data_IF_354446403747
#
_entry.id   IF_354446403747
#
_cell.length_a   1.000
_cell.length_b   1.000
_cell.length_c   1.000
_cell.angle_alpha   90.00
_cell.angle_beta   90.00
_cell.angle_gamma   90.00
#
_symmetry.space_group_name_H-M   'P 1'
#
loop_
_entity.id
_entity.type
_entity.pdbx_description
1 polymer ?
#
# COMPACT_ATOMS: atom_id res chain seq x y z
N UNK A 1 -64.21 70.75 -6.35
CA UNK A 1 -65.39 70.61 -6.11
C UNK A 1 -65.07 69.24 -5.64
N UNK A 2 -65.58 69.17 -4.24
CA UNK A 2 -66.49 68.22 -3.85
C UNK A 2 -66.45 67.07 -3.83
N UNK A 3 -66.42 66.01 -3.18
CA UNK A 3 -66.27 65.74 -1.31
C UNK A 3 -65.85 64.13 -1.27
N UNK A 4 -65.17 63.87 -0.43
CA UNK A 4 -65.13 62.73 0.35
C UNK A 4 -66.39 62.04 0.75
N UNK A 5 -66.18 60.71 1.27
CA UNK A 5 -65.98 59.94 2.47
C UNK A 5 -65.90 58.56 2.23
N UNK A 6 -64.33 58.21 3.70
CA UNK A 6 -64.06 56.75 4.03
C UNK A 6 -65.37 55.76 3.90
N UNK A 7 -64.77 54.79 4.06
CA UNK A 7 -65.51 53.45 4.16
C UNK A 7 -64.51 52.41 4.84
N UNK A 8 -64.69 52.24 6.05
CA UNK A 8 -63.97 51.19 6.70
C UNK A 8 -64.36 49.67 6.18
N UNK A 9 -63.12 49.17 6.77
CA UNK A 9 -63.07 47.82 5.77
C UNK A 9 -62.42 47.26 6.85
N UNK A 10 -63.02 46.10 7.48
CA UNK A 10 -62.65 44.84 8.55
C UNK A 10 -61.23 44.12 7.70
N UNK A 11 -60.30 43.99 8.77
CA UNK A 11 -59.31 42.87 8.69
C UNK A 11 -60.40 41.34 9.18
N UNK A 12 -60.10 40.41 8.24
CA UNK A 12 -60.40 39.34 8.58
C UNK A 12 -59.15 38.43 8.18
N UNK A 13 -58.54 38.03 9.63
CA UNK A 13 -57.44 37.28 9.91
C UNK A 13 -57.39 35.61 9.24
N UNK A 14 -57.19 35.15 8.15
CA UNK A 14 -57.32 34.10 7.66
C UNK A 14 -55.57 33.43 8.20
N UNK A 15 -55.89 32.76 9.58
CA UNK A 15 -54.93 31.85 9.69
C UNK A 15 -54.92 30.65 8.93
N UNK A 16 -53.81 30.60 8.29
CA UNK A 16 -53.14 29.29 7.62
C UNK A 16 -52.36 28.92 8.37
N UNK A 17 -52.78 27.82 8.89
CA UNK A 17 -51.91 26.42 9.51
C UNK A 17 -51.76 25.59 8.25
N UNK A 18 -50.21 25.99 8.13
CA UNK A 18 -49.08 25.50 7.29
C UNK A 18 -48.80 24.08 8.53
N UNK A 19 -49.59 22.72 7.81
CA UNK A 19 -48.91 21.67 8.13
C UNK A 19 -47.13 21.57 7.83
N UNK A 20 -46.31 22.08 8.44
CA UNK A 20 -44.87 21.06 8.13
C UNK A 20 -44.75 20.29 8.56
N UNK A 21 -45.05 18.85 7.46
CA UNK A 21 -44.63 17.84 7.65
C UNK A 21 -43.72 17.42 6.56
N UNK A 22 -42.82 18.29 6.60
CA UNK A 22 -41.32 17.73 5.62
C UNK A 22 -40.33 17.97 6.70
N UNK A 23 -40.13 17.61 8.10
CA UNK A 23 -38.90 16.78 8.70
C UNK A 23 -38.53 15.55 8.24
N UNK A 24 -37.93 15.64 6.97
CA UNK A 24 -36.94 14.60 6.61
C UNK A 24 -35.63 14.89 7.75
N UNK A 25 -35.57 14.44 8.79
CA UNK A 25 -33.75 13.94 9.67
C UNK A 25 -33.27 13.08 8.38
N UNK A 26 -32.70 14.21 7.35
CA UNK A 26 -31.69 13.32 6.62
C UNK A 26 -30.44 13.11 7.49
N UNK A 27 -30.51 12.31 8.64
CA UNK A 27 -29.58 12.12 9.13
C UNK A 27 -28.17 11.56 7.97
N UNK A 28 -28.12 12.59 7.68
CA UNK A 28 -26.25 11.97 6.84
C UNK A 28 -25.19 12.33 8.06
N UNK A 29 -25.68 10.89 8.81
CA UNK A 29 -24.47 10.64 9.74
C UNK A 29 -23.29 9.98 9.06
N UNK A 30 -22.37 11.28 9.01
CA UNK A 30 -20.85 11.09 8.15
C UNK A 30 -20.49 10.18 8.85
N UNK A 31 -19.85 9.58 8.03
CA UNK A 31 -19.66 8.00 7.89
C UNK A 31 -17.99 8.08 8.25
N UNK A 32 -18.15 7.64 9.98
CA UNK A 32 -16.77 7.95 10.95
C UNK A 32 -15.94 6.97 10.97
N UNK A 33 -15.15 6.85 11.04
CA UNK A 33 -14.06 5.54 11.37
C UNK A 33 -14.34 4.91 12.49
N UNK A 34 -13.89 3.69 12.86
CA UNK A 34 -14.75 2.76 13.82
C UNK A 34 -13.52 3.24 15.11
N UNK A 35 -14.70 3.49 16.30
CA UNK A 35 -14.15 3.38 17.47
C UNK A 35 -13.46 2.49 17.97
N UNK A 36 -11.78 2.49 18.66
CA UNK A 36 -11.20 1.85 18.98
C UNK A 36 -11.87 0.80 20.20
N UNK A 37 -12.17 -0.51 19.83
CA UNK A 37 -13.00 -1.53 20.60
C UNK A 37 -11.45 -1.76 21.61
N UNK A 38 -12.63 -2.00 23.38
CA UNK A 38 -11.87 -2.06 24.37
C UNK A 38 -11.48 -3.73 24.48
N UNK A 39 -10.06 -4.30 24.62
CA UNK A 39 -10.22 -5.60 25.40
C UNK A 39 -8.70 -5.96 25.77
N UNK A 40 -8.68 -6.98 26.42
CA UNK A 40 -7.44 -7.62 27.44
C UNK A 40 -6.45 -8.03 26.34
N UNK A 41 -5.49 -7.53 26.32
CA UNK A 41 -4.46 -7.87 25.63
C UNK A 41 -3.38 -8.61 26.32
N UNK A 42 -2.83 -9.80 25.21
CA UNK A 42 -2.89 -10.82 25.43
C UNK A 42 -0.98 -11.23 25.38
N UNK A 43 -0.68 -10.35 24.28
CA UNK A 43 0.52 -10.06 23.82
C UNK A 43 1.57 -8.58 24.15
N UNK A 44 2.52 -8.63 24.43
CA UNK A 44 3.24 -7.48 24.98
C UNK A 44 4.37 -7.32 24.02
N UNK A 45 3.34 -5.82 23.70
CA UNK A 45 4.26 -5.19 22.36
C UNK A 45 5.59 -4.76 22.94
N UNK A 46 6.69 -4.64 22.67
CA UNK A 46 7.43 -3.93 22.81
C UNK A 46 8.63 -3.19 22.09
N UNK A 47 8.81 -1.79 22.32
CA UNK A 47 9.34 -0.92 21.47
C UNK A 47 11.04 -1.39 21.70
N UNK A 48 11.76 -1.65 20.54
CA UNK A 48 13.09 -1.95 20.16
C UNK A 48 14.00 -0.79 20.34
N UNK A 49 14.10 0.01 19.23
CA UNK A 49 14.76 1.20 19.23
C UNK A 49 13.76 2.07 18.14
N UNK A 50 13.89 3.37 18.17
CA UNK A 50 13.50 4.50 17.35
C UNK A 50 14.18 5.30 17.24
N UNK A 51 14.29 5.70 15.77
CA UNK A 51 15.20 6.51 15.28
C UNK A 51 14.19 7.34 13.97
N UNK A 52 14.50 9.11 13.74
CA UNK A 52 13.89 10.19 12.94
C UNK A 52 14.66 9.74 11.56
N UNK A 53 14.30 9.63 10.58
CA UNK A 53 15.13 9.93 9.38
C UNK A 53 15.11 11.15 8.80
N UNK A 54 13.76 11.78 8.94
CA UNK A 54 13.74 13.21 8.21
C UNK A 54 12.49 13.69 8.75
N UNK A 55 11.93 15.26 7.63
CA UNK A 55 11.17 15.71 8.09
C UNK A 55 10.16 14.88 7.63
N UNK A 56 8.46 15.04 8.56
CA UNK A 56 7.15 14.49 7.76
C UNK A 56 6.83 15.47 6.73
N UNK A 57 6.80 15.52 6.08
CA UNK A 57 5.84 16.67 5.36
C UNK A 57 3.93 15.88 5.30
N UNK A 58 3.42 16.54 6.44
CA UNK A 58 2.10 15.98 6.49
C UNK A 58 1.30 16.13 5.55
N UNK A 59 1.66 17.24 4.42
CA UNK A 59 0.61 16.86 3.15
C UNK A 59 0.76 15.90 2.63
N UNK A 60 1.93 14.56 2.39
CA UNK A 60 1.79 14.00 1.59
C UNK A 60 1.84 12.81 2.90
N UNK A 61 0.75 11.44 2.57
CA UNK A 61 1.13 10.07 3.44
C UNK A 61 2.74 9.12 2.70
N UNK A 62 3.23 9.14 3.85
CA UNK A 62 4.77 8.61 3.26
C UNK A 62 4.10 7.29 3.19
N UNK A 63 3.98 6.87 1.83
CA UNK A 63 4.12 5.38 1.32
C UNK A 63 5.47 4.93 1.02
N UNK A 64 7.00 5.38 1.36
CA UNK A 64 8.06 5.01 0.95
C UNK A 64 8.49 3.73 1.97
N UNK A 65 8.25 2.33 1.19
CA UNK A 65 8.56 1.18 2.15
C UNK A 65 9.79 1.17 2.23
N UNK A 66 10.26 0.88 4.34
CA UNK A 66 12.03 0.41 4.46
C UNK A 66 12.03 -0.73 3.31
N UNK A 67 13.04 -0.99 3.53
CA UNK A 67 13.68 -2.44 3.14
C UNK A 67 14.74 -2.60 3.50
N UNK A 68 15.65 -3.95 3.64
CA UNK A 68 16.24 -4.62 4.23
C UNK A 68 17.46 -5.34 3.75
N UNK A 69 18.37 -5.43 3.99
CA UNK A 69 19.53 -6.46 3.34
C UNK A 69 20.49 -6.92 4.90
N UNK A 70 20.92 -7.92 4.97
CA UNK A 70 21.54 -8.13 6.06
C UNK A 70 21.37 -7.54 7.53
N UNK A 71 22.51 -6.55 8.05
CA UNK A 71 22.34 -6.05 9.37
C UNK A 71 21.68 -4.36 9.27
N UNK A 72 21.42 -3.90 7.75
CA UNK A 72 20.80 -2.73 7.41
C UNK A 72 19.34 -2.31 7.12
N UNK A 73 18.84 -1.23 7.19
CA UNK A 73 17.49 -0.72 7.20
C UNK A 73 17.45 0.29 5.79
N UNK A 74 17.34 0.15 4.73
CA UNK A 74 17.03 1.39 4.10
C UNK A 74 15.76 2.23 3.93
N UNK A 75 15.88 3.11 4.13
CA UNK A 75 14.42 3.86 4.52
C UNK A 75 14.71 4.98 3.57
N UNK A 76 13.70 5.97 3.23
CA UNK A 76 13.67 7.42 2.70
C UNK A 76 12.11 7.96 2.90
N UNK A 77 12.76 9.35 2.81
CA UNK A 77 11.42 10.47 2.66
C UNK A 77 11.15 11.32 1.76
N UNK A 78 10.34 11.87 1.14
CA UNK A 78 10.06 12.52 0.13
C UNK A 78 10.72 13.68 -0.28
N UNK A 79 11.33 14.59 0.44
CA UNK A 79 12.77 15.66 0.53
C UNK A 79 13.52 14.70 -0.09
N UNK A 80 13.75 13.62 -0.54
CA UNK A 80 14.81 12.64 -1.15
C UNK A 80 15.84 12.19 0.33
N UNK A 81 15.59 12.52 0.93
CA UNK A 81 16.74 11.85 2.00
C UNK A 81 16.48 10.73 2.24
N UNK A 82 17.81 9.84 2.07
CA UNK A 82 17.67 8.29 2.07
C UNK A 82 18.79 8.36 3.17
N UNK A 83 18.35 6.84 3.80
CA UNK A 83 18.91 6.72 5.16
C UNK A 83 19.26 4.76 5.56
N UNK A 84 20.35 4.96 5.61
CA UNK A 84 20.84 3.20 6.10
C UNK A 84 21.00 3.43 7.93
N UNK A 85 19.56 2.20 8.32
CA UNK A 85 19.87 2.51 9.66
C UNK A 85 20.44 0.87 10.01
N UNK A 86 20.99 0.35 11.27
CA UNK A 86 21.67 -0.84 11.76
C UNK A 86 20.07 -1.44 12.35
N UNK A 87 20.01 -2.23 12.04
CA UNK A 87 18.75 -3.01 12.08
C UNK A 87 18.22 -3.58 13.55
N UNK A 88 19.80 -3.94 14.75
CA UNK A 88 19.72 -4.18 15.80
C UNK A 88 19.55 -2.76 16.84
N UNK A 89 19.63 -1.48 16.23
CA UNK A 89 19.95 -1.02 17.41
C UNK A 89 19.30 0.62 16.86
N UNK A 90 19.09 1.18 15.38
CA UNK A 90 18.60 2.01 14.93
C UNK A 90 19.61 3.29 14.24
N UNK A 91 20.55 2.92 14.98
CA UNK A 91 21.63 4.03 14.78
C UNK A 91 21.57 3.73 13.39
N UNK A 92 21.72 5.40 12.65
CA UNK A 92 22.29 5.85 11.27
C UNK A 92 23.81 5.18 10.77
N UNK A 93 23.94 4.44 9.92
CA UNK A 93 24.91 4.08 9.17
C UNK A 93 25.58 5.44 8.13
N UNK A 94 24.96 5.49 7.41
CA UNK A 94 24.84 7.36 6.76
C UNK A 94 23.35 7.68 6.23
N UNK A 95 23.46 8.67 5.71
CA UNK A 95 22.11 9.23 5.49
C UNK A 95 22.72 10.75 4.00
N UNK A 96 22.04 10.30 3.06
CA UNK A 96 22.51 11.33 1.94
C UNK A 96 20.90 11.98 1.81
N UNK A 97 21.02 13.18 1.21
CA UNK A 97 20.10 14.07 0.58
C UNK A 97 20.55 13.99 -1.14
N UNK A 98 19.02 13.91 -1.78
CA UNK A 98 19.23 13.88 -3.12
C UNK A 98 18.74 14.90 -4.21
N UNK A 99 18.24 15.89 -3.35
CA UNK A 99 17.53 17.39 -3.45
C UNK A 99 16.63 17.01 -4.71
N UNK A 100 15.85 15.91 -4.82
CA UNK A 100 14.67 15.23 -5.39
C UNK A 100 13.12 14.70 -4.97
N UNK A 101 12.28 15.09 -5.50
CA UNK A 101 11.11 14.74 -4.54
C UNK A 101 10.93 13.08 -4.92
N UNK A 102 11.01 11.91 -4.17
CA UNK A 102 11.19 11.09 -4.41
C UNK A 102 10.02 10.17 -3.94
N UNK A 103 9.32 9.52 -4.99
CA UNK A 103 7.58 8.92 -4.86
C UNK A 103 7.49 7.81 -4.66
N UNK A 104 8.61 6.47 -5.23
CA UNK A 104 8.93 5.32 -5.30
C UNK A 104 10.18 5.16 -4.45
N UNK A 105 9.94 3.77 -3.64
CA UNK A 105 11.02 3.32 -3.23
C UNK A 105 10.98 2.42 -1.72
N UNK A 106 11.50 2.71 -0.46
CA UNK A 106 12.96 2.02 -1.14
C UNK A 106 13.45 0.93 -1.60
N UNK A 107 14.02 0.17 -2.27
CA UNK A 107 13.66 -0.84 -3.08
C UNK A 107 15.46 -0.97 -2.82
N UNK A 108 16.06 -2.43 -2.83
CA UNK A 108 17.08 -3.03 -2.80
C UNK A 108 17.67 -4.30 -3.25
N UNK A 109 18.92 -4.18 -4.04
CA UNK A 109 19.11 -5.51 -4.49
C UNK A 109 20.93 -5.11 -5.03
N UNK A 110 21.87 -6.39 -5.32
CA UNK A 110 22.65 -6.49 -5.87
C UNK A 110 23.65 -5.57 -5.18
N UNK A 111 23.57 -5.31 -3.79
CA UNK A 111 24.68 -4.02 -2.71
C UNK A 111 23.88 -2.43 -3.49
N UNK A 112 22.63 -2.55 -3.93
CA UNK A 112 22.17 -1.10 -4.22
C UNK A 112 20.77 -0.87 -3.70
N UNK A 113 21.00 0.52 -3.24
CA UNK A 113 19.62 1.20 -2.59
C UNK A 113 19.29 2.36 -4.18
N UNK A 114 17.70 1.70 -4.03
CA UNK A 114 17.20 2.36 -5.20
C UNK A 114 16.11 2.98 -4.40
N UNK A 115 15.67 4.09 -5.27
CA UNK A 115 14.63 4.83 -5.28
C UNK A 115 14.24 6.03 -6.56
N UNK A 116 12.58 5.68 -6.81
CA UNK A 116 12.17 6.62 -8.15
C UNK A 116 12.19 8.27 -7.49
N UNK A 117 11.38 9.05 -8.84
CA UNK A 117 10.99 10.63 -8.09
C UNK A 117 9.46 10.72 -9.07
N UNK A 118 9.15 11.85 -8.50
CA UNK A 118 7.63 12.47 -9.12
C UNK A 118 8.39 12.96 -10.46
N UNK A 119 9.24 13.21 -11.14
CA UNK A 119 10.06 13.47 -12.28
C UNK A 119 10.29 12.66 -13.40
N UNK A 120 10.21 10.99 -13.07
CA UNK A 120 10.56 9.76 -13.53
C UNK A 120 12.02 9.46 -13.70
N UNK A 121 12.96 10.01 -12.54
CA UNK A 121 14.10 9.66 -12.17
C UNK A 121 14.65 8.25 -11.28
N UNK A 122 15.21 7.73 -11.53
CA UNK A 122 15.53 6.52 -11.06
C UNK A 122 17.32 6.75 -10.33
N UNK A 123 17.34 6.30 -9.04
CA UNK A 123 18.46 6.81 -8.75
C UNK A 123 18.88 5.23 -7.92
N UNK A 124 20.30 4.75 -7.93
CA UNK A 124 20.95 4.08 -7.68
C UNK A 124 21.53 4.10 -7.27
N UNK A 125 22.11 4.04 -5.20
CA UNK A 125 23.26 4.50 -4.59
C UNK A 125 23.97 3.44 -4.05
N UNK A 126 25.23 3.66 -3.72
CA UNK A 126 25.94 1.97 -2.62
C UNK A 126 25.58 1.73 -1.35
N UNK A 127 24.75 0.63 -1.42
CA UNK A 127 24.33 0.50 -0.26
C UNK A 127 25.36 0.50 1.02
N UNK A 128 26.59 0.58 0.80
CA UNK A 128 27.57 0.90 1.87
C UNK A 128 28.12 2.29 2.34
N UNK A 129 27.43 3.17 1.32
CA UNK A 129 28.13 4.34 1.97
C UNK A 129 26.66 5.78 1.26
N UNK A 130 26.05 5.35 0.36
CA UNK A 130 25.07 6.14 -0.19
C UNK A 130 25.45 6.88 -1.18
N UNK A 131 26.68 6.55 -1.92
CA UNK A 131 27.53 7.43 -2.91
C UNK A 131 26.52 6.22 -3.99
N UNK A 132 25.65 8.12 -5.23
CA UNK A 132 25.03 7.76 -6.58
C UNK A 132 25.84 7.00 -7.09
N UNK A 133 25.63 5.67 -7.66
CA UNK A 133 26.16 4.64 -8.21
C UNK A 133 26.06 5.53 -10.29
N UNK A 134 24.72 5.47 -10.06
CA UNK A 134 23.64 5.91 -11.84
C UNK A 134 22.17 6.91 -11.39
N UNK A 135 22.00 7.09 -12.38
CA UNK A 135 20.44 8.04 -12.35
C UNK A 135 20.37 7.84 -13.85
N UNK A 136 18.93 6.99 -13.60
CA UNK A 136 18.42 7.11 -15.40
C UNK A 136 16.67 7.76 -15.34
N UNK A 137 16.46 8.13 -16.42
CA UNK A 137 15.19 8.92 -17.06
C UNK A 137 14.44 7.74 -17.47
N UNK A 138 13.69 7.68 -16.62
CA UNK A 138 11.91 6.56 -17.49
C UNK A 138 10.74 7.33 -17.29
N UNK A 139 9.48 7.07 -18.05
CA UNK A 139 8.89 8.16 -18.86
C UNK A 139 7.50 8.69 -18.09
N UNK A 140 7.52 8.18 -16.99
CA UNK A 140 6.68 9.34 -16.26
C UNK A 140 7.23 9.00 -14.58
N UNK A 141 6.21 9.57 -13.28
CA UNK A 141 6.79 9.10 -12.15
C UNK A 141 7.17 7.82 -11.63
N UNK A 142 7.44 7.41 -11.14
CA UNK A 142 8.14 6.37 -10.29
C UNK A 142 7.62 6.01 -8.92
N UNK A 143 6.08 5.18 -8.53
CA UNK A 143 5.55 5.37 -7.05
C UNK A 143 6.35 4.33 -6.64
N UNK A 144 5.98 2.74 -7.11
CA UNK A 144 6.50 1.48 -7.01
C UNK A 144 7.96 1.51 -6.65
N UNK A 145 8.51 0.52 -5.54
CA UNK A 145 10.15 1.03 -5.29
C UNK A 145 10.70 -0.01 -6.50
N UNK A 146 11.67 0.32 -7.42
CA UNK A 146 12.42 -0.38 -7.93
C UNK A 146 13.02 -1.59 -7.19
N UNK A 147 12.85 -2.69 -8.15
CA UNK A 147 13.50 -4.10 -7.67
C UNK A 147 14.83 -4.63 -8.50
N UNK A 148 15.53 -5.13 -7.96
CA UNK A 148 16.43 -5.75 -8.93
C UNK A 148 17.01 -7.23 -8.09
N UNK A 149 17.45 -7.84 -9.45
CA UNK A 149 17.96 -9.46 -9.35
C UNK A 149 19.68 -9.44 -9.31
N UNK A 150 19.97 -7.91 -9.60
CA UNK A 150 21.56 -7.86 -9.72
C UNK A 150 22.28 -8.03 -11.30
N UNK A 151 21.55 -8.18 -11.85
CA UNK A 151 21.64 -8.29 -13.39
C UNK A 151 20.21 -6.84 -14.01
N UNK A 152 19.46 -7.21 -13.77
CA UNK A 152 18.36 -5.65 -14.23
C UNK A 152 17.86 -4.95 -12.63
N UNK A 153 17.18 -3.75 -13.01
CA UNK A 153 16.17 -2.71 -12.21
C UNK A 153 14.99 -2.89 -13.00
N UNK A 154 13.83 -3.61 -12.61
CA UNK A 154 12.83 -3.41 -13.11
C UNK A 154 12.21 -1.96 -12.10
N UNK A 155 11.15 -1.16 -13.42
CA UNK A 155 11.00 -0.48 -12.32
C UNK A 155 9.49 0.03 -13.14
N UNK A 156 8.59 0.27 -12.65
CA UNK A 156 6.89 0.57 -13.08
C UNK A 156 6.73 1.85 -12.81
N UNK A 157 6.11 2.95 -13.74
CA UNK A 157 5.30 4.03 -13.89
C UNK A 157 4.23 4.23 -13.95
N UNK A 158 3.59 5.44 -13.65
CA UNK A 158 2.25 5.83 -13.57
C UNK A 158 1.18 5.41 -14.57
N UNK A 159 2.40 5.48 -15.49
CA UNK A 159 1.89 5.97 -17.51
C UNK A 159 1.49 3.86 -17.62
N UNK A 160 1.60 3.31 -16.64
CA UNK A 160 1.32 1.56 -16.83
C UNK A 160 2.23 0.84 -17.48
N UNK A 161 4.08 1.30 -17.74
CA UNK A 161 4.93 0.60 -18.08
C UNK A 161 5.70 0.13 -17.32
N UNK A 162 6.82 -0.70 -17.77
CA UNK A 162 7.56 -1.59 -16.94
C UNK A 162 8.39 -1.51 -17.88
N UNK A 163 9.76 -0.82 -17.19
CA UNK A 163 11.08 -0.88 -17.24
C UNK A 163 12.36 -1.54 -16.99
N UNK A 164 12.82 -2.33 -18.07
CA UNK A 164 14.32 -2.65 -16.79
C UNK A 164 15.46 -2.59 -17.38
N UNK A 165 16.22 -2.21 -16.76
CA UNK A 165 17.24 -1.20 -16.36
C UNK A 165 18.19 -1.81 -16.44
N UNK A 166 19.42 -1.77 -16.78
CA UNK A 166 20.94 -2.54 -16.57
C UNK A 166 21.12 -2.14 -15.05
N UNK A 167 21.59 -3.05 -13.95
CA UNK A 167 22.01 -2.88 -12.65
C UNK A 167 22.69 -2.31 -12.65
N UNK A 168 24.26 -2.57 -13.40
CA UNK A 168 25.61 -1.49 -13.40
C UNK A 168 25.49 -0.33 -14.16
N UNK A 169 24.83 -0.46 -15.20
CA UNK A 169 25.03 1.32 -15.79
C UNK A 169 23.66 1.88 -15.55
N UNK A 170 22.58 1.31 -15.64
CA UNK A 170 21.05 2.24 -15.22
C UNK A 170 20.63 2.61 -16.46
N UNK A 171 21.30 1.71 -18.09
CA UNK A 171 21.13 1.75 -19.08
C UNK A 171 19.58 1.13 -19.77
N UNK A 172 18.50 1.44 -20.14
CA UNK A 172 17.37 0.77 -20.84
C UNK A 172 17.70 -0.57 -21.45
N UNK A 173 17.28 -1.54 -20.41
CA UNK A 173 17.91 -3.07 -21.72
C UNK A 173 16.46 -3.05 -22.33
N UNK A 174 15.24 -3.35 -21.61
CA UNK A 174 13.93 -3.60 -22.48
C UNK A 174 12.76 -2.58 -22.02
N UNK A 175 11.72 -2.49 -22.72
CA UNK A 175 10.35 -1.79 -22.14
C UNK A 175 9.53 -2.67 -22.33
N UNK A 176 8.33 -2.41 -21.70
CA UNK A 176 6.88 -3.09 -21.81
C UNK A 176 5.86 -1.90 -21.79
N UNK A 177 4.97 -1.63 -22.78
CA UNK A 177 3.80 -0.54 -22.62
C UNK A 177 2.40 -1.42 -22.16
N UNK A 178 1.95 -0.92 -20.91
CA UNK A 178 0.84 -1.67 -20.49
C UNK A 178 -0.23 -1.24 -21.18
N UNK A 179 -1.67 -1.28 -20.96
CA UNK A 179 -2.84 -1.13 -21.54
C UNK A 179 -3.40 -0.47 -20.65
N UNK A 180 -2.66 0.97 -20.22
CA UNK A 180 -3.47 1.83 -19.25
C UNK A 180 -4.82 2.27 -19.26
N UNK A 181 -5.62 2.35 -18.55
CA UNK A 181 -7.24 2.65 -18.53
C UNK A 181 -7.43 4.29 -18.93
N UNK A 182 -8.46 4.52 -18.85
CA UNK A 182 -8.66 6.10 -18.66
C UNK A 182 -8.37 6.56 -17.43
N UNK A 183 -8.89 5.65 -16.54
CA UNK A 183 -9.13 6.02 -15.02
C UNK A 183 -8.65 4.59 -14.52
N UNK A 184 -7.23 4.99 -13.53
CA UNK A 184 -6.77 3.96 -12.34
C UNK A 184 -6.61 4.53 -10.51
N UNK A 185 -6.55 3.93 -10.38
CA UNK A 185 -5.89 4.40 -9.12
C UNK A 185 -5.08 4.54 -9.09
N UNK A 186 -4.59 5.47 -8.37
CA UNK A 186 -2.76 5.81 -8.18
C UNK A 186 -2.14 5.33 -7.15
N UNK A 187 -1.69 4.15 -7.82
CA UNK A 187 -0.51 3.16 -8.01
C UNK A 187 0.30 2.34 -8.65
N UNK A 188 1.14 1.87 -8.66
CA UNK A 188 1.81 1.06 -9.10
C UNK A 188 2.16 -0.42 -8.51
N UNK A 189 2.00 -1.46 -9.26
CA UNK A 189 2.39 -2.51 -8.65
C UNK A 189 4.05 -2.91 -8.37
N UNK A 190 4.37 -3.34 -7.10
CA UNK A 190 6.17 -3.17 -6.90
C UNK A 190 5.72 -4.79 -7.76
N UNK A 191 6.96 -4.37 -8.53
CA UNK A 191 7.26 -6.13 -9.13
C UNK A 191 8.22 -6.80 -8.15
N UNK A 192 7.88 -8.05 -8.77
CA UNK A 192 8.91 -9.07 -8.05
C UNK A 192 9.88 -9.69 -9.01
N UNK A 193 11.10 -9.70 -8.93
CA UNK A 193 12.38 -9.71 -9.98
C UNK A 193 12.99 -11.15 -8.96
N UNK A 194 13.13 -11.86 -9.55
CA UNK A 194 14.10 -12.93 -9.56
C UNK A 194 14.69 -13.54 -11.07
N UNK A 195 15.53 -14.39 -10.69
CA UNK A 195 16.80 -14.79 -11.49
C UNK A 195 16.21 -15.13 -13.25
N UNK A 196 15.24 -15.58 -13.28
CA UNK A 196 14.08 -16.22 -14.00
C UNK A 196 12.79 -15.45 -14.24
N UNK A 197 12.31 -14.62 -13.83
CA UNK A 197 11.32 -14.10 -14.11
C UNK A 197 11.21 -12.66 -13.50
N UNK A 198 10.49 -11.65 -14.40
CA UNK A 198 9.90 -10.46 -13.64
C UNK A 198 8.58 -10.68 -13.67
N UNK A 199 7.88 -10.58 -12.60
CA UNK A 199 6.46 -10.59 -12.43
C UNK A 199 5.79 -9.09 -11.89
N UNK A 200 5.16 -8.71 -12.58
CA UNK A 200 4.20 -7.30 -12.65
C UNK A 200 2.61 -7.40 -12.72
N UNK A 201 2.09 -6.55 -12.04
CA UNK A 201 0.58 -6.30 -11.58
C UNK A 201 0.76 -5.10 -12.93
N UNK A 202 -0.84 -5.13 -13.39
CA UNK A 202 -0.93 -3.95 -14.53
C UNK A 202 -2.27 -3.07 -13.74
N UNK A 203 -2.48 -1.81 -14.12
CA UNK A 203 -4.10 -1.28 -14.01
C UNK A 203 -4.83 -1.88 -14.76
N UNK A 204 -5.10 -3.12 -15.39
CA UNK A 204 -6.00 -3.39 -16.17
C UNK A 204 -6.75 -4.93 -15.57
N UNK A 205 -5.92 -5.28 -14.03
CA UNK A 205 -6.10 -6.35 -13.44
C UNK A 205 -5.31 -7.51 -14.05
N UNK A 206 -4.72 -7.44 -14.90
CA UNK A 206 -4.18 -8.12 -15.22
C UNK A 206 -2.11 -8.53 -14.47
N UNK A 207 -1.96 -10.05 -13.99
CA UNK A 207 -0.54 -10.26 -13.28
C UNK A 207 0.01 -10.62 -14.74
N UNK A 208 1.22 -10.24 -14.98
CA UNK A 208 2.23 -10.69 -16.10
C UNK A 208 3.32 -10.83 -16.11
N UNK A 209 3.99 -12.29 -16.66
CA UNK A 209 5.42 -12.43 -16.20
C UNK A 209 6.24 -12.49 -17.38
N UNK A 210 7.81 -11.63 -17.49
CA UNK A 210 8.20 -11.53 -18.89
C UNK A 210 9.56 -11.90 -17.81
N UNK A 211 10.53 -13.03 -19.17
CA UNK A 211 11.97 -13.06 -19.55
C UNK A 211 12.58 -11.69 -18.68
N UNK A 212 13.57 -11.79 -17.76
CA UNK A 212 13.99 -11.01 -17.39
C UNK A 212 15.33 -10.50 -18.06
N UNK A 213 15.59 -11.29 -19.50
CA UNK A 213 16.90 -10.71 -20.55
C UNK A 213 16.42 -9.50 -21.24
N UNK A 214 15.03 -10.12 -21.75
CA UNK A 214 14.87 -9.64 -23.10
C UNK A 214 13.22 -9.33 -23.15
N UNK A 215 12.46 -9.10 -21.59
CA UNK A 215 11.45 -8.78 -21.63
C UNK A 215 10.20 -9.70 -22.15
N UNK A 216 10.87 -10.68 -22.99
CA UNK A 216 9.75 -11.62 -23.53
C UNK A 216 8.41 -11.99 -22.84
N UNK A 217 7.16 -12.05 -23.26
CA UNK A 217 6.39 -12.55 -22.68
C UNK A 217 6.63 -14.56 -22.30
N UNK A 218 6.20 -14.32 -20.47
CA UNK A 218 6.84 -15.48 -20.05
C UNK A 218 4.96 -16.25 -20.16
N UNK A 219 4.13 -15.21 -19.39
CA UNK A 219 2.76 -15.90 -19.36
C UNK A 219 1.81 -14.30 -18.54
N UNK A 220 0.83 -14.68 -19.17
CA UNK A 220 0.07 -13.42 -18.80
C UNK A 220 -1.18 -14.21 -17.75
N UNK A 221 -1.48 -13.42 -16.79
CA UNK A 221 -3.28 -14.09 -16.19
C UNK A 221 -4.19 -12.82 -15.84
N UNK A 222 -5.26 -12.90 -16.09
CA UNK A 222 -6.06 -11.67 -15.69
C UNK A 222 -7.14 -11.95 -14.46
N UNK A 223 -6.28 -11.59 -13.15
CA UNK A 223 -6.90 -11.76 -12.00
C UNK A 223 -8.46 -11.00 -11.85
N UNK A 224 -8.98 -9.93 -12.56
CA UNK A 224 -10.04 -8.99 -12.32
C UNK A 224 -10.34 -8.57 -13.88
N UNK A 225 -11.91 -8.69 -14.21
CA UNK A 225 -12.13 -7.80 -15.53
C UNK A 225 -13.17 -6.77 -14.99
N UNK A 226 -12.66 -5.74 -15.79
CA UNK A 226 -13.61 -3.89 -15.33
C UNK A 226 -14.80 -4.63 -15.67
N UNK A 227 -15.77 -4.27 -14.73
CA UNK A 227 -17.28 -4.42 -14.92
C UNK A 227 -17.89 -3.02 -14.47
N UNK A 228 -19.12 -2.52 -15.03
CA UNK A 228 -19.68 -1.28 -14.48
C UNK A 228 -20.02 -0.32 -15.62
N UNK A 229 -20.69 0.51 -15.19
CA UNK A 229 -21.06 1.60 -16.49
C UNK A 229 -20.42 2.82 -16.58
N UNK A 230 -19.97 3.04 -15.39
CA UNK A 230 -18.49 3.98 -15.30
C UNK A 230 -17.48 3.91 -14.99
N UNK A 231 -16.40 4.52 -15.66
CA UNK A 231 -14.90 4.02 -15.72
C UNK A 231 -14.64 3.99 -14.00
N UNK A 232 -15.34 5.10 -13.16
CA UNK A 232 -14.90 4.33 -11.43
C UNK A 232 -15.55 3.07 -11.26
N UNK A 233 -16.39 2.41 -11.44
CA UNK A 233 -17.07 1.27 -11.71
C UNK A 233 -15.86 0.16 -12.48
N UNK A 234 -15.33 0.63 -13.26
CA UNK A 234 -14.42 -0.01 -13.83
C UNK A 234 -13.05 -0.48 -13.48
N UNK A 235 -12.56 0.69 -12.41
CA UNK A 235 -11.21 -0.01 -12.09
C UNK A 235 -10.95 -0.82 -11.39
N UNK A 236 -10.01 -1.65 -11.95
CA UNK A 236 -9.55 -3.04 -11.83
C UNK A 236 -7.84 -3.43 -11.34
N UNK A 237 -7.84 -2.40 -10.76
CA UNK A 237 -5.55 -2.16 -10.30
C UNK A 237 -5.13 -3.63 -9.42
N UNK A 238 -4.00 -3.50 -9.88
CA UNK A 238 -3.54 -4.54 -9.20
C UNK A 238 -1.61 -3.83 -8.74
N UNK A 239 -2.18 -2.95 -7.20
CA UNK A 239 -1.50 -2.34 -7.24
C UNK A 239 -0.12 -2.73 -5.80
N UNK A 240 -0.62 -3.47 -4.54
CA UNK A 240 0.00 -4.71 -4.37
C UNK A 240 1.05 -5.32 -4.74
N UNK A 241 2.07 -5.39 -4.19
CA UNK A 241 3.32 -6.74 -4.63
C UNK A 241 2.84 -7.43 -4.43
N UNK A 242 2.58 -8.55 -5.80
CA UNK A 242 2.37 -9.99 -5.86
C UNK A 242 3.63 -10.68 -4.72
N UNK A 243 2.30 -11.96 -3.65
CA UNK A 243 3.35 -12.29 -3.20
C UNK A 243 3.63 -14.10 -3.27
N UNK A 244 4.76 -14.21 -3.38
CA UNK A 244 5.52 -15.21 -3.90
C UNK A 244 5.94 -16.38 -3.15
N UNK A 245 4.93 -17.29 -2.76
CA UNK A 245 5.69 -18.29 -2.16
C UNK A 245 6.08 -19.90 -2.42
N UNK A 246 6.58 -20.56 -2.59
CA UNK A 246 7.45 -20.96 -3.62
C UNK A 246 6.70 -21.39 -4.93
N UNK A 247 5.67 -22.08 -4.93
CA UNK A 247 5.99 -22.14 -6.73
C UNK A 247 3.79 -21.66 -6.69
N UNK A 248 3.56 -20.76 -5.85
CA UNK A 248 2.38 -20.09 -5.94
C UNK A 248 2.59 -18.65 -6.05
N UNK A 249 1.93 -17.67 -6.75
CA UNK A 249 1.81 -16.27 -6.78
C UNK A 249 0.65 -15.92 -6.43
N UNK A 250 0.15 -15.26 -5.02
CA UNK A 250 -0.74 -14.76 -4.52
C UNK A 250 -1.23 -13.10 -4.79
N UNK A 251 -1.78 -12.65 -5.86
CA UNK A 251 -2.40 -11.31 -6.07
C UNK A 251 -3.36 -10.64 -5.70
N UNK A 252 -4.19 -9.52 -5.25
CA UNK A 252 -5.11 -9.09 -4.90
C UNK A 252 -5.49 -7.74 -6.00
N UNK A 253 -6.27 -7.68 -6.40
CA UNK A 253 -6.93 -6.80 -7.31
C UNK A 253 -7.77 -5.68 -6.18
N UNK A 254 -8.04 -4.48 -6.62
CA UNK A 254 -9.01 -3.42 -6.24
C UNK A 254 -10.07 -3.76 -7.31
N UNK A 255 -11.26 -3.49 -6.38
CA UNK A 255 -13.01 -3.87 -6.93
C UNK A 255 -12.69 -5.51 -7.96
N UNK A 256 -11.70 -6.47 -7.50
CA UNK A 256 -11.77 -7.59 -8.19
C UNK A 256 -12.09 -8.65 -7.25
N UNK A 257 -10.59 -9.49 -7.41
CA UNK A 257 -10.15 -10.66 -6.46
C UNK A 257 -8.89 -11.15 -5.62
N UNK A 258 -8.97 -11.84 -5.04
CA UNK A 258 -7.73 -12.08 -4.23
C UNK A 258 -7.41 -13.61 -5.31
N UNK A 259 -5.90 -14.01 -5.93
CA UNK A 259 -5.98 -15.06 -7.07
C UNK A 259 -4.38 -15.93 -6.19
N UNK A 260 -4.66 -17.23 -6.45
CA UNK A 260 -3.27 -18.00 -6.28
C UNK A 260 -3.57 -18.23 -7.49
N UNK A 261 -2.09 -18.24 -8.16
CA UNK A 261 -1.64 -18.82 -9.39
C UNK A 261 -0.59 -19.27 -9.25
N UNK A 262 -0.23 -20.33 -10.53
CA UNK A 262 1.02 -21.03 -10.44
C UNK A 262 2.45 -20.16 -10.88
N UNK A 263 3.25 -19.81 -10.53
CA UNK A 263 4.70 -19.62 -10.92
C UNK A 263 4.36 -19.81 -12.10
N UNK A 264 5.08 -20.98 -12.37
CA UNK A 264 5.32 -21.35 -13.85
C UNK A 264 4.89 -21.02 -15.10
N UNK A 265 3.03 -20.99 -14.60
CA UNK A 265 2.14 -21.52 -16.05
C UNK A 265 1.10 -20.37 -15.63
N UNK A 266 1.03 -19.29 -14.54
CA UNK A 266 0.14 -18.18 -14.74
C UNK A 266 -1.35 -18.89 -14.56
N UNK A 267 -1.62 -20.35 -14.26
CA UNK A 267 -2.84 -21.03 -14.24
C UNK A 267 -3.45 -20.62 -12.74
N UNK A 268 -4.92 -20.26 -12.66
CA UNK A 268 -4.90 -19.82 -11.45
C UNK A 268 -5.47 -21.13 -10.58
N UNK A 269 -5.37 -21.53 -9.77
CA UNK A 269 -5.46 -22.85 -8.67
C UNK A 269 -6.64 -22.32 -8.15
N UNK A 270 -7.11 -20.90 -7.61
CA UNK A 270 -8.37 -20.18 -6.72
C UNK A 270 -8.37 -18.77 -7.08
N UNK A 271 -9.95 -18.61 -6.75
CA UNK A 271 -10.03 -17.06 -6.99
C UNK A 271 -11.26 -16.93 -5.41
N UNK A 272 -10.90 -15.92 -4.99
CA UNK A 272 -12.10 -15.59 -3.91
C UNK A 272 -11.81 -14.17 -4.11
N UNK A 273 -13.66 -13.78 -3.97
CA UNK A 273 -13.54 -12.29 -3.53
C UNK A 273 -13.21 -11.74 -2.78
N UNK A 274 -12.51 -10.49 -2.88
CA UNK A 274 -11.70 -9.85 -2.51
C UNK A 274 -11.55 -8.46 -3.29
N UNK A 275 -11.46 -7.02 -2.40
CA UNK A 275 -10.69 -5.74 -2.78
C UNK A 275 -10.02 -5.39 -2.12
N UNK A 276 -8.59 -5.05 -2.75
CA UNK A 276 -6.88 -4.26 -1.92
C UNK A 276 -6.97 -4.10 -2.93
N UNK A 277 -5.95 -2.64 -2.25
CA UNK A 277 -4.63 -1.96 -3.40
C UNK A 277 -3.50 -2.67 -2.40
N UNK A 278 -3.53 -3.28 -1.28
CA UNK A 278 -2.50 -3.52 -0.41
C UNK A 278 -1.78 -5.13 -0.97
N UNK A 279 -0.29 -5.19 -0.79
CA UNK A 279 -0.12 -6.60 -0.37
C UNK A 279 -0.29 -7.55 0.32
N UNK A 280 -0.67 -8.53 0.32
CA UNK A 280 -1.20 -9.76 0.85
C UNK A 280 0.04 -9.66 1.74
N UNK A 281 -0.51 -10.96 2.95
CA UNK A 281 0.62 -11.46 3.83
C UNK A 281 0.20 -12.66 3.98
N UNK A 282 1.59 -13.91 3.85
CA UNK A 282 1.50 -14.93 4.44
C UNK A 282 2.11 -15.91 5.29
N UNK A 283 1.54 -16.45 6.29
CA UNK A 283 2.06 -17.14 7.41
C UNK A 283 0.62 -18.43 7.61
N UNK A 284 1.32 -19.32 8.57
CA UNK A 284 0.71 -20.60 8.82
C UNK A 284 -0.45 -21.53 8.05
N UNK A 285 0.43 -21.15 6.64
CA UNK A 285 -0.82 -21.48 5.61
C UNK A 285 -1.89 -20.93 5.35
N UNK A 286 -1.83 -19.81 5.50
CA UNK A 286 -3.06 -18.81 5.47
C UNK A 286 -2.36 -17.31 4.88
N UNK A 287 -3.72 -16.78 3.70
CA UNK A 287 -3.37 -15.49 3.69
C UNK A 287 -4.18 -14.43 3.82
N UNK A 288 -3.59 -13.33 4.16
CA UNK A 288 -4.05 -12.39 4.93
C UNK A 288 -4.30 -11.20 4.33
N UNK A 289 -5.36 -10.35 4.00
CA UNK A 289 -5.75 -9.19 2.80
C UNK A 289 -6.30 -8.07 4.09
N UNK A 290 -5.92 -6.62 3.76
CA UNK A 290 -6.49 -5.70 4.36
C UNK A 290 -7.48 -5.05 2.96
N UNK A 291 -8.86 -5.26 3.16
CA UNK A 291 -9.60 -4.91 2.02
C UNK A 291 -10.19 -3.20 2.67
N UNK A 292 -10.76 -2.85 1.15
CA UNK A 292 -10.84 -1.22 0.98
C UNK A 292 -11.55 -0.50 2.13
N UNK A 293 -12.28 -1.33 2.96
CA UNK A 293 -13.25 -0.98 4.08
C UNK A 293 -12.33 -0.93 5.64
N UNK A 294 -11.37 -1.49 5.02
CA UNK A 294 -10.35 -1.76 6.69
C UNK A 294 -11.03 -3.06 7.31
N UNK A 295 -11.52 -3.90 6.35
CA UNK A 295 -11.87 -5.35 7.31
C UNK A 295 -10.14 -5.98 7.03
N UNK A 296 -9.66 -6.49 7.75
CA UNK A 296 -8.85 -7.80 7.83
C UNK A 296 -9.53 -9.37 7.88
N UNK A 297 -8.84 -10.08 6.60
CA UNK A 297 -9.37 -10.93 6.36
C UNK A 297 -8.18 -12.56 6.12
N UNK A 298 -8.64 -13.53 6.79
CA UNK A 298 -8.10 -14.51 6.44
C UNK A 298 -8.40 -15.72 5.51
N UNK A 299 -7.63 -16.06 4.37
CA UNK A 299 -8.02 -17.48 3.77
C UNK A 299 -6.75 -18.54 3.48
N UNK A 300 -7.63 -19.56 3.58
CA UNK A 300 -6.56 -20.95 3.61
C UNK A 300 -6.25 -21.18 2.28
N UNK A 301 -4.56 -20.50 2.46
CA UNK A 301 -3.05 -20.41 1.27
C UNK A 301 -3.56 -21.40 0.27
N UNK A 302 -4.15 -23.03 0.23
CA UNK A 302 -4.30 -24.12 -0.87
C UNK A 302 -5.70 -24.11 -1.15
N UNK A 303 -6.84 -23.15 -0.41
CA UNK A 303 -7.97 -23.37 -1.25
C UNK A 303 -8.96 -22.58 -1.33
N UNK A 304 -8.51 -21.32 -1.26
CA UNK A 304 -8.80 -20.32 -1.03
C UNK A 304 -10.01 -19.67 0.00
N UNK A 305 -10.26 -20.75 0.81
CA UNK A 305 -11.61 -20.67 1.31
C UNK A 305 -11.58 -19.73 2.79
N UNK A 306 -12.42 -19.00 2.82
CA UNK A 306 -12.45 -17.80 4.14
C UNK A 306 -12.30 -18.47 5.16
N UNK A 307 -11.38 -18.12 5.98
CA UNK A 307 -11.18 -18.66 7.75
C UNK A 307 -11.87 -17.78 8.30
N UNK A 308 -11.36 -16.67 8.75
CA UNK A 308 -12.02 -15.19 9.54
C UNK A 308 -12.03 -13.98 8.80
N UNK A 309 -12.92 -12.87 9.43
CA UNK A 309 -12.68 -11.56 9.06
C UNK A 309 -12.74 -10.95 10.01
N UNK A 310 -12.16 -9.36 10.62
CA UNK A 310 -12.41 -8.91 11.16
C UNK A 310 -12.56 -6.98 10.93
N UNK A 311 -13.64 -6.72 10.94
CA UNK A 311 -14.64 -5.64 10.58
C UNK A 311 -14.19 -4.80 11.29
N UNK A 312 -13.71 -4.78 12.98
CA UNK A 312 -13.32 -3.77 13.70
C UNK A 312 -12.86 -2.68 13.54
N UNK A 313 -12.10 -2.54 12.57
CA UNK A 313 -10.98 -1.28 11.88
C UNK A 313 -11.85 -0.59 10.76
N UNK A 314 -12.81 -0.29 10.64
CA UNK A 314 -13.79 0.27 9.81
C UNK A 314 -13.33 1.55 9.22
N UNK A 315 -12.98 1.93 8.41
CA UNK A 315 -12.58 3.43 7.45
C UNK A 315 -11.30 3.77 8.45
N UNK A 316 -10.40 3.43 9.41
CA UNK A 316 -9.25 3.65 10.40
C UNK A 316 -7.94 3.66 9.25
N UNK A 317 -8.16 3.72 7.69
CA UNK A 317 -7.30 3.59 6.74
C UNK A 317 -5.85 3.24 7.42
N UNK A 318 -6.13 1.64 6.91
CA UNK A 318 -5.07 0.61 7.89
C UNK A 318 -4.22 0.27 6.60
N UNK A 319 -3.05 0.20 6.92
CA UNK A 319 -1.82 -0.80 6.12
C UNK A 319 -2.45 -2.22 5.88
N UNK A 320 -1.22 -2.63 4.73
CA UNK A 320 -1.18 -3.81 4.21
C UNK A 320 -0.44 -4.85 5.01
N UNK A 321 -1.03 -6.12 5.81
CA UNK A 321 -1.13 -6.80 6.69
C UNK A 321 0.64 -6.92 6.97
N UNK A 322 1.23 -7.27 7.83
CA UNK A 322 2.26 -8.04 8.29
C UNK A 322 2.54 -8.77 9.38
N UNK A 323 3.55 -9.28 9.75
CA UNK A 323 3.70 -10.33 10.75
C UNK A 323 4.63 -10.10 11.64
N UNK A 324 4.21 -10.16 12.96
CA UNK A 324 4.92 -10.30 14.07
C UNK A 324 5.36 -11.34 14.79
N UNK A 325 6.05 -12.14 15.01
CA UNK A 325 6.54 -13.29 15.88
C UNK A 325 4.85 -14.39 16.60
N UNK A 326 4.23 -14.31 14.98
CA UNK A 326 3.03 -15.89 15.25
C UNK A 326 1.66 -14.90 15.05
N UNK A 327 1.91 -13.50 14.78
CA UNK A 327 0.41 -12.58 14.98
C UNK A 327 0.75 -12.08 14.16
N UNK A 328 -0.61 -11.27 12.91
CA UNK A 328 -0.83 -10.53 11.56
C UNK A 328 -0.74 -9.17 12.83
N UNK A 329 -0.24 -8.48 11.48
CA UNK A 329 0.02 -6.76 11.80
C UNK A 329 -0.53 -6.03 11.24
N UNK A 330 -1.32 -5.14 11.88
CA UNK A 330 -2.02 -3.84 10.66
C UNK A 330 -1.65 -2.79 11.28
N UNK A 331 -1.06 -1.28 10.84
CA UNK A 331 -1.19 -0.03 11.20
C UNK A 331 -2.64 0.88 10.44
N UNK A 332 -2.71 2.17 11.63
CA UNK A 332 -3.88 2.67 11.05
C UNK A 332 -3.12 4.31 10.85
N UNK A 333 -4.25 5.04 10.32
CA UNK A 333 -3.92 6.57 10.34
C UNK A 333 -3.79 7.16 11.36
N UNK A 334 -4.62 6.76 12.33
CA UNK A 334 -4.31 7.38 13.82
C UNK A 334 -3.49 7.00 14.55
N UNK A 335 -2.53 6.04 13.86
CA UNK A 335 -1.18 6.02 14.48
C UNK A 335 -1.35 4.65 15.54
N UNK A 336 -1.84 3.36 15.40
CA UNK A 336 -2.10 2.76 16.23
C UNK A 336 -1.58 1.52 15.58
N UNK A 337 -0.73 0.33 16.10
CA UNK A 337 -0.56 -0.77 15.55
C UNK A 337 -1.42 -1.48 16.15
N UNK A 338 -2.30 -2.71 15.53
CA UNK A 338 -2.87 -3.69 16.31
C UNK A 338 -2.19 -5.07 15.29
N UNK A 339 -2.89 -5.66 16.67
CA UNK A 339 -2.12 -7.35 16.52
C UNK A 339 -3.13 -7.99 17.07
N UNK A 340 -3.34 -9.02 15.67
CA UNK A 340 -4.59 -10.22 15.38
C UNK A 340 -4.12 -11.67 15.60
N UNK A 341 -4.78 -12.31 16.05
CA UNK A 341 -4.99 -13.32 16.53
C UNK A 341 -4.92 -14.49 14.77
N UNK A 342 -3.77 -15.39 14.15
CA UNK A 342 -4.04 -15.82 13.25
C UNK A 342 -4.98 -16.81 12.85
N UNK A 343 -5.80 -17.30 13.84
CA UNK A 343 -6.39 -18.46 14.51
C UNK A 343 -7.81 -17.87 13.97
N UNK A 344 -8.28 -16.87 14.49
CA UNK A 344 -9.46 -16.36 14.60
C UNK A 344 -9.77 -14.80 14.56
N UNK A 345 -8.88 -14.39 14.05
CA UNK A 345 -8.89 -13.00 13.90
C UNK A 345 -9.01 -11.80 14.89
N UNK A 346 -8.77 -12.41 16.39
CA UNK A 346 -9.41 -11.50 17.45
C UNK A 346 -8.10 -10.63 17.74
N UNK A 347 -8.41 -9.47 18.46
CA UNK A 347 -7.04 -8.33 18.82
C UNK A 347 -6.39 -8.77 20.14
N UNK A 348 -4.73 -9.28 19.92
CA UNK A 348 -4.36 -10.13 20.73
C UNK A 348 -3.55 -8.71 21.44
N UNK A 349 -3.21 -8.02 20.79
CA UNK A 349 -1.96 -6.22 21.30
C UNK A 349 -2.60 -5.36 20.72
N UNK A 350 -2.05 -3.87 20.78
CA UNK A 350 -2.59 -2.60 20.38
C UNK A 350 -0.94 -1.63 21.03
N UNK A 351 -1.00 -1.12 20.59
CA UNK A 351 -0.05 0.11 20.65
C UNK A 351 0.04 1.20 20.36
N UNK A 352 0.25 2.05 20.57
CA UNK A 352 0.39 3.52 19.60
C UNK A 352 2.10 3.95 19.10
N UNK A 353 1.65 4.07 17.84
CA UNK A 353 3.22 4.12 17.06
C UNK A 353 3.23 5.38 17.23
N UNK A 354 2.90 6.55 16.58
CA UNK A 354 2.91 7.75 17.01
C UNK A 354 1.53 8.02 16.57
N UNK A 355 1.40 9.87 16.72
CA UNK A 355 0.56 10.89 16.23
C UNK A 355 -0.03 11.28 14.79
N UNK A 356 1.23 10.75 14.19
CA UNK A 356 1.06 11.26 12.95
C UNK A 356 0.02 10.36 11.85
N UNK A 357 0.09 9.14 12.33
CA UNK A 357 -0.56 8.07 11.23
C UNK A 357 0.73 6.85 11.29
N UNK A 358 0.26 5.70 10.06
CA UNK A 358 1.18 4.68 9.62
C UNK A 358 0.59 4.65 8.33
N UNK A 359 1.14 5.12 7.50
CA UNK A 359 0.84 4.59 5.96
C UNK A 359 1.82 3.64 5.10
N UNK A 360 2.87 4.01 5.55
CA UNK A 360 4.06 2.80 4.92
C UNK A 360 3.72 1.52 5.15
N UNK A 361 4.10 0.78 3.88
CA UNK A 361 3.98 -0.76 4.39
C UNK A 361 5.10 -1.10 5.59
N UNK A 362 4.82 -2.40 6.57
CA UNK A 362 5.27 -2.74 7.42
C UNK A 362 6.72 -3.33 6.90
N UNK A 363 7.32 -3.82 7.56
CA UNK A 363 8.25 -4.81 7.34
C UNK A 363 8.61 -5.93 8.08
N UNK A 364 8.34 -6.77 7.59
CA UNK A 364 8.71 -8.03 8.85
C UNK A 364 10.53 -8.78 8.62
N UNK A 365 11.07 -8.76 9.85
CA UNK A 365 12.31 -9.16 10.06
C UNK A 365 12.53 -9.90 11.03
N UNK A 366 13.08 -11.31 10.66
CA UNK A 366 13.22 -11.96 11.79
C UNK A 366 11.53 -12.43 13.12
N UNK A 367 11.80 -12.15 14.36
CA UNK A 367 11.15 -11.88 14.94
C UNK A 367 10.47 -9.82 15.34
N UNK A 368 11.05 -8.98 14.33
CA UNK A 368 11.11 -7.85 14.93
C UNK A 368 9.72 -6.86 13.49
N UNK A 369 9.09 -6.29 13.99
CA UNK A 369 8.27 -5.32 12.84
C UNK A 369 9.04 -4.28 12.54
N UNK A 370 9.47 -3.79 11.89
CA UNK A 370 9.64 -2.16 11.68
C UNK A 370 8.55 -1.15 10.88
N UNK A 371 8.44 -0.33 11.66
CA UNK A 371 7.57 0.54 11.23
C UNK A 371 7.52 1.86 10.69
N UNK A 372 7.51 2.41 9.88
CA UNK A 372 7.47 4.15 9.69
C UNK A 372 6.28 4.73 9.28
N UNK A 373 6.50 5.89 10.37
CA UNK A 373 5.61 6.67 10.67
C UNK A 373 5.58 7.82 9.94
N UNK A 374 4.42 8.52 9.77
CA UNK A 374 4.18 9.56 9.02
C UNK A 374 5.07 10.81 8.88
N UNK A 375 5.32 10.85 10.33
CA UNK A 375 6.53 11.89 11.14
C UNK A 375 7.95 11.83 10.44
N UNK A 376 8.41 10.38 10.21
CA UNK A 376 9.49 10.16 9.54
C UNK A 376 10.19 9.64 10.46
N UNK A 377 9.52 8.99 11.50
CA UNK A 377 9.83 8.11 12.74
C UNK A 377 10.33 6.69 11.98
N UNK A 378 11.21 5.94 12.39
CA UNK A 378 11.62 4.66 11.97
C UNK A 378 11.56 3.88 13.51
N UNK A 379 10.21 2.96 13.61
CA UNK A 379 10.70 2.01 15.00
C UNK A 379 10.77 0.28 14.67
N UNK A 380 11.38 -0.07 15.28
CA UNK A 380 11.85 -2.04 15.78
C UNK A 380 10.30 -1.81 16.69
N UNK A 381 9.86 -2.72 16.52
CA UNK A 381 8.79 -3.95 17.53
C UNK A 381 9.13 -4.93 17.51
N UNK A 382 9.27 -5.85 19.02
CA UNK A 382 9.35 -7.36 19.27
C UNK A 382 7.62 -7.57 19.85
N UNK A 383 7.28 -8.84 19.99
CA UNK A 383 6.83 -9.81 21.41
C UNK A 383 7.40 -10.16 22.50
N UNK A 384 6.88 -9.79 23.60
CA UNK A 384 8.12 -10.10 24.34
C UNK A 384 7.54 -11.33 25.69
#
# INVERSE_FOLDING_TARGET
MKYSPLATALLSSLFITGCTWFGGDDDDAAITPAELVKFKQEVSIKRQWSTSIGSANQDYRNSLRPTVNGDSIFTGDHEGTVTALNISNGKKAWQVNLDVSVSGGVGYGAGMVMVGTIEGEVYALDASDGSVLWTSQVSSEVISSPKSNGEIVAVQTVDDRLFALDATTGEEIWQHDGDAPILSVRGTSESVVTGNMVLSGFDTGKLVAFNPDNGSLIWESRLAVPKGRTELERMVDIDGEPLLVGDVIYAVTYQGRLGALSRGTGRSLWFQDSSSHHAPAYSQEQVYVTEDEDAVRAFKAGSGQPVWINEQLFLRQLTGPARLAGTIAVADAEGYLHLLDPVDGHFVGRVKVDGSGVSAPMLTVGESLIVQANDGSVTAYRLK
#
